data_IF_873084164739
#
_entry.id   IF_873084164739
#
_cell.length_a   1.000
_cell.length_b   1.000
_cell.length_c   1.000
_cell.angle_alpha   90.00
_cell.angle_beta   90.00
_cell.angle_gamma   90.00
#
_symmetry.space_group_name_H-M   'P 1'
#
loop_
_entity.id
_entity.type
_entity.pdbx_description
1 polymer ?
#
# COMPACT_ATOMS: atom_id res chain seq x y z
N UNK A 1 -16.94 -14.90 7.13
CA UNK A 1 -18.13 -14.69 6.06
C UNK A 1 -18.05 -13.25 5.65
N UNK A 2 -17.39 -12.46 6.00
CA UNK A 2 -17.57 -11.12 5.71
C UNK A 2 -16.35 -11.20 4.53
N UNK A 3 -15.04 -11.71 4.69
CA UNK A 3 -13.57 -11.28 3.71
C UNK A 3 -14.07 -12.23 2.77
N UNK A 4 -14.74 -13.24 2.97
CA UNK A 4 -15.01 -14.58 1.46
C UNK A 4 -15.83 -13.81 0.96
N UNK A 5 -16.80 -13.11 1.28
CA UNK A 5 -17.81 -12.36 0.51
C UNK A 5 -17.23 -11.34 -0.38
N UNK A 6 -16.38 -10.24 0.45
CA UNK A 6 -15.37 -9.19 -0.62
C UNK A 6 -14.44 -9.94 -1.78
N UNK A 7 -13.65 -11.19 -0.81
CA UNK A 7 -12.87 -11.65 -2.19
C UNK A 7 -13.77 -12.33 -3.39
N UNK A 8 -14.84 -12.65 -2.87
CA UNK A 8 -15.91 -12.77 -4.43
C UNK A 8 -15.94 -11.94 -5.27
N UNK A 9 -15.85 -11.02 -4.59
CA UNK A 9 -16.66 -9.63 -5.70
C UNK A 9 -15.06 -9.02 -6.26
N UNK A 10 -14.00 -8.99 -5.56
CA UNK A 10 -13.08 -8.76 -5.90
C UNK A 10 -12.62 -9.81 -7.29
N UNK A 11 -12.50 -10.83 -7.24
CA UNK A 11 -12.56 -11.63 -8.06
C UNK A 11 -12.70 -11.53 -9.28
N UNK A 12 -13.91 -11.01 -9.41
CA UNK A 12 -14.63 -10.51 -10.78
C UNK A 12 -14.00 -9.58 -11.22
N UNK A 13 -13.62 -8.70 -10.34
CA UNK A 13 -12.89 -7.63 -11.21
C UNK A 13 -11.44 -7.69 -11.59
N UNK A 14 -10.81 -8.31 -10.96
CA UNK A 14 -9.38 -9.73 -11.10
C UNK A 14 -9.79 -10.20 -12.39
N UNK A 15 -10.57 -11.46 -12.69
CA UNK A 15 -10.61 -12.16 -13.50
C UNK A 15 -10.91 -11.09 -15.18
N UNK A 16 -11.64 -9.82 -14.95
CA UNK A 16 -12.10 -8.97 -16.02
C UNK A 16 -11.02 -8.52 -16.39
N UNK A 17 -9.89 -7.73 -15.25
CA UNK A 17 -8.70 -7.32 -15.59
C UNK A 17 -7.49 -8.27 -16.09
N UNK A 18 -8.00 -9.57 -16.10
CA UNK A 18 -6.72 -10.77 -16.27
C UNK A 18 -5.80 -10.30 -15.49
N UNK A 19 -6.21 -10.14 -14.03
CA UNK A 19 -5.23 -10.00 -12.87
C UNK A 19 -5.47 -11.43 -12.21
N UNK A 20 -3.67 -11.83 -11.55
CA UNK A 20 -3.32 -13.43 -10.95
C UNK A 20 -3.11 -12.57 -9.58
N UNK A 21 -3.81 -12.93 -8.97
CA UNK A 21 -3.49 -12.53 -7.34
C UNK A 21 -3.53 -13.80 -6.18
N UNK A 22 -2.48 -13.87 -5.23
CA UNK A 22 -2.07 -14.93 -4.29
C UNK A 22 -2.92 -13.77 -2.89
N UNK A 23 -3.95 -13.99 -2.15
CA UNK A 23 -4.19 -12.87 -1.53
C UNK A 23 -3.27 -13.13 0.07
N UNK A 24 -2.55 -12.22 0.87
CA UNK A 24 -1.91 -12.44 2.37
C UNK A 24 -2.08 -10.89 2.83
N UNK A 25 -3.13 -11.10 3.37
CA UNK A 25 -3.64 -9.46 4.02
C UNK A 25 -3.03 -9.54 5.26
N UNK A 26 -3.61 -8.20 5.89
CA UNK A 26 -2.61 -8.34 7.54
C UNK A 26 -2.81 -9.29 8.33
N UNK A 27 -3.81 -9.88 8.32
CA UNK A 27 -4.21 -11.10 10.06
C UNK A 27 -3.16 -12.01 9.46
N UNK A 28 -2.73 -12.36 8.57
CA UNK A 28 -1.91 -13.16 8.58
C UNK A 28 -0.52 -13.17 9.22
N UNK A 29 0.03 -12.05 9.46
CA UNK A 29 1.32 -11.61 10.12
C UNK A 29 0.45 -11.67 11.46
N UNK A 30 -0.66 -11.11 11.71
CA UNK A 30 -0.91 -10.70 13.54
C UNK A 30 -0.11 -12.05 14.75
N UNK A 31 -0.29 -13.87 14.27
CA UNK A 31 1.04 -14.24 14.87
C UNK A 31 2.19 -13.65 15.47
N UNK A 32 2.83 -12.87 14.27
CA UNK A 32 4.20 -12.88 14.03
C UNK A 32 4.31 -11.63 14.63
N UNK A 33 3.25 -10.33 15.11
CA UNK A 33 3.96 -9.05 15.45
C UNK A 33 4.00 -9.03 16.92
N UNK A 34 3.79 -9.85 17.64
CA UNK A 34 4.02 -9.89 19.69
C UNK A 34 5.03 -11.09 19.46
N UNK A 35 5.56 -11.44 18.66
CA UNK A 35 6.99 -12.09 18.87
C UNK A 35 8.24 -11.22 18.04
N UNK A 36 7.70 -10.50 16.94
CA UNK A 36 8.46 -9.52 16.70
C UNK A 36 9.39 -8.24 17.54
N UNK A 37 7.90 -7.55 17.99
CA UNK A 37 8.00 -6.95 19.15
C UNK A 37 9.34 -7.09 20.55
N UNK A 38 8.93 -8.39 20.68
CA UNK A 38 9.66 -8.76 21.75
C UNK A 38 11.07 -8.91 21.88
N UNK A 39 11.66 -9.67 20.42
CA UNK A 39 12.62 -10.02 19.68
C UNK A 39 13.61 -8.58 19.98
N UNK A 40 12.59 -7.78 19.07
CA UNK A 40 13.56 -6.46 18.81
C UNK A 40 13.76 -5.58 20.27
N UNK A 41 12.95 -5.65 20.92
CA UNK A 41 13.24 -5.38 22.82
C UNK A 41 14.41 -6.69 23.01
N UNK A 42 14.52 -7.39 23.27
CA UNK A 42 15.63 -8.21 23.57
C UNK A 42 17.06 -7.90 22.93
N UNK A 43 16.96 -7.79 21.86
CA UNK A 43 17.91 -7.38 21.10
C UNK A 43 18.39 -5.74 21.44
N UNK A 44 17.39 -4.86 22.02
CA UNK A 44 17.77 -3.58 22.16
C UNK A 44 17.89 -2.80 20.89
N UNK A 45 17.19 -3.76 19.89
CA UNK A 45 16.82 -2.60 18.89
C UNK A 45 15.70 -1.27 19.10
N UNK A 46 15.35 -1.69 19.94
CA UNK A 46 13.68 -0.96 20.08
C UNK A 46 13.79 0.05 21.21
N UNK A 47 13.60 1.15 21.25
CA UNK A 47 13.75 1.97 22.29
C UNK A 47 12.45 2.60 22.63
N UNK A 48 11.95 2.98 24.18
CA UNK A 48 10.69 3.23 24.74
C UNK A 48 10.61 5.04 24.33
N UNK A 49 9.30 5.44 23.88
CA UNK A 49 9.19 6.77 23.83
C UNK A 49 7.83 7.23 23.95
N UNK A 50 7.17 7.72 24.76
CA UNK A 50 6.41 8.05 25.77
C UNK A 50 5.29 7.01 25.44
N UNK A 51 5.47 5.69 26.33
CA UNK A 51 5.26 4.62 26.64
C UNK A 51 4.95 3.79 25.04
N UNK A 52 5.30 4.11 23.84
CA UNK A 52 5.36 3.75 22.44
C UNK A 52 6.76 2.72 22.17
N UNK A 53 6.62 1.79 22.05
CA UNK A 53 8.50 1.29 21.58
C UNK A 53 8.54 1.38 19.99
N UNK A 54 9.59 1.96 19.89
CA UNK A 54 10.51 2.96 18.23
C UNK A 54 11.36 2.17 18.46
N UNK A 55 11.64 2.06 17.00
CA UNK A 55 12.94 1.93 16.36
C UNK A 55 13.30 3.54 15.79
N UNK A 56 14.50 3.99 16.54
CA UNK A 56 14.92 4.95 15.33
C UNK A 56 15.93 4.95 14.58
N UNK A 57 15.61 5.58 13.33
CA UNK A 57 16.52 5.24 12.02
C UNK A 57 17.60 6.57 11.75
N UNK A 58 18.53 6.20 11.92
CA UNK A 58 19.75 7.74 11.56
C UNK A 58 19.12 7.95 10.33
N UNK A 59 19.07 9.29 10.43
CA UNK A 59 18.88 10.57 9.51
C UNK A 59 17.46 11.23 8.86
N UNK A 60 16.73 10.03 9.95
CA UNK A 60 15.16 10.66 9.86
C UNK A 60 14.57 11.16 11.43
N UNK A 61 13.66 11.75 10.80
CA UNK A 61 12.84 12.67 12.33
C UNK A 61 11.54 11.93 12.67
N UNK A 62 11.38 11.31 12.45
CA UNK A 62 10.42 10.50 12.52
C UNK A 62 10.60 8.58 12.65
N UNK A 63 10.51 7.93 14.36
CA UNK A 63 10.69 6.86 14.38
C UNK A 63 9.65 5.49 13.23
N UNK A 64 10.05 4.46 13.27
CA UNK A 64 9.15 3.07 13.54
C UNK A 64 8.68 2.78 14.42
N UNK A 65 7.33 3.18 14.68
CA UNK A 65 6.64 2.55 16.02
C UNK A 65 5.95 1.53 16.23
N UNK A 66 6.25 0.72 16.95
CA UNK A 66 6.31 -0.97 16.89
C UNK A 66 5.18 -1.47 17.72
N UNK A 67 4.75 -0.70 18.55
CA UNK A 67 3.68 -0.60 19.61
C UNK A 67 3.48 0.66 20.11
N UNK A 68 2.09 1.34 20.33
CA UNK A 68 1.58 2.29 20.99
C UNK A 68 1.80 2.11 22.26
N UNK A 69 1.37 3.11 23.12
CA UNK A 69 1.17 2.65 24.71
C UNK A 69 -0.18 2.36 24.99
N UNK A 70 -0.83 2.08 24.43
CA UNK A 70 -2.27 1.54 24.87
C UNK A 70 -1.84 -0.20 24.41
N UNK A 71 -0.97 -0.40 23.78
CA UNK A 71 0.13 -1.99 23.58
C UNK A 71 -1.10 -2.47 22.44
N UNK A 72 -1.27 -1.34 21.52
CA UNK A 72 -1.77 -1.63 20.50
C UNK A 72 -0.90 -2.34 18.99
N UNK A 73 -0.60 -2.64 18.00
CA UNK A 73 0.26 -3.15 17.16
C UNK A 73 -0.39 -1.95 16.22
N UNK A 74 0.12 -1.57 15.08
CA UNK A 74 0.23 -0.47 13.98
C UNK A 74 0.26 -0.95 12.97
N UNK A 75 0.34 -0.16 11.74
CA UNK A 75 0.62 -0.63 10.53
C UNK A 75 2.53 -1.21 9.70
N UNK A 76 3.07 -0.25 10.90
CA UNK A 76 4.46 -0.54 10.38
C UNK A 76 4.98 -1.66 11.53
N UNK A 77 4.25 -2.46 12.47
CA UNK A 77 4.78 -3.59 12.82
C UNK A 77 4.33 -4.61 12.10
N UNK A 78 3.65 -4.48 11.07
CA UNK A 78 3.06 -5.73 10.13
C UNK A 78 3.77 -5.02 8.60
N UNK A 79 4.13 -4.11 8.59
CA UNK A 79 5.03 -4.06 7.47
C UNK A 79 6.58 -4.42 7.65
N UNK A 80 7.06 -3.88 8.90
CA UNK A 80 7.83 -4.86 9.23
C UNK A 80 7.87 -6.77 9.80
N UNK A 81 7.21 -7.19 9.89
CA UNK A 81 6.58 -8.68 9.86
C UNK A 81 6.48 -9.16 8.40
N UNK A 82 6.11 -8.55 7.60
CA UNK A 82 5.54 -9.20 6.29
C UNK A 82 6.86 -8.48 5.28
N UNK A 83 7.48 -7.48 5.76
CA UNK A 83 9.22 -7.56 5.32
C UNK A 83 10.19 -8.61 5.76
N UNK A 84 10.21 -9.07 6.99
CA UNK A 84 10.95 -10.20 7.50
C UNK A 84 10.19 -11.67 6.63
N UNK A 85 9.32 -11.70 6.67
CA UNK A 85 8.06 -13.38 6.19
C UNK A 85 8.66 -13.64 5.29
N UNK A 86 8.84 -12.05 3.84
CA UNK A 86 9.06 -12.78 2.57
C UNK A 86 10.93 -12.12 2.18
N UNK A 87 11.23 -12.03 3.40
CA UNK A 87 13.02 -12.52 2.88
C UNK A 87 13.17 -13.92 3.93
N UNK A 88 12.70 -14.06 4.72
CA UNK A 88 13.50 -15.09 5.75
C UNK A 88 12.37 -16.71 5.05
N UNK A 89 10.87 -16.77 5.16
CA UNK A 89 10.45 -17.56 4.45
C UNK A 89 9.82 -17.89 2.99
N UNK A 90 9.86 -16.40 2.53
CA UNK A 90 9.76 -16.68 0.72
C UNK A 90 10.92 -17.04 0.48
N UNK A 91 11.83 -16.32 1.04
CA UNK A 91 13.58 -16.60 0.23
C UNK A 91 13.92 -15.57 -0.94
N UNK A 92 12.57 -14.42 -1.20
CA UNK A 92 12.61 -13.72 -2.07
C UNK A 92 14.64 -12.62 -1.80
N UNK A 93 14.44 -12.93 -3.51
CA UNK A 93 15.78 -12.14 -4.01
C UNK A 93 15.44 -10.53 -4.20
N UNK A 94 14.34 -9.98 -4.56
CA UNK A 94 13.64 -9.22 -4.84
C UNK A 94 12.24 -8.87 -4.27
N UNK A 95 11.73 -7.65 -3.75
CA UNK A 95 10.33 -7.12 -3.34
C UNK A 95 10.18 -5.55 -3.86
N UNK A 96 8.94 -6.28 -4.28
CA UNK A 96 8.40 -4.75 -4.95
C UNK A 96 7.20 -4.41 -4.56
N UNK A 97 7.28 -2.96 -4.05
CA UNK A 97 6.27 -2.49 -2.66
C UNK A 97 5.53 -1.70 -3.84
N UNK A 98 4.28 -1.90 -4.17
CA UNK A 98 3.71 -0.91 -5.57
C UNK A 98 2.43 -0.10 -4.11
N UNK A 99 2.43 1.31 -4.11
CA UNK A 99 2.01 1.72 -3.22
C UNK A 99 1.93 3.51 -3.83
N UNK A 100 0.79 4.24 -3.43
CA UNK A 100 0.85 5.48 -3.61
C UNK A 100 1.71 6.54 -3.14
N UNK A 101 2.13 7.59 -3.94
CA UNK A 101 3.72 8.47 -3.42
C UNK A 101 2.97 8.89 -2.05
N UNK A 102 2.02 9.03 -1.50
CA UNK A 102 1.80 9.49 0.09
C UNK A 102 2.67 8.06 0.96
N UNK A 103 2.83 7.09 0.86
CA UNK A 103 3.67 6.04 1.47
C UNK A 103 5.03 6.07 1.52
N UNK A 104 5.95 7.08 0.63
CA UNK A 104 7.30 6.95 0.34
C UNK A 104 7.87 6.91 1.30
N UNK A 105 7.36 8.16 2.95
CA UNK A 105 8.47 8.10 3.85
C UNK A 105 8.20 7.05 4.91
N UNK A 106 6.74 5.96 4.78
CA UNK A 106 6.66 5.53 5.30
C UNK A 106 7.71 3.46 4.91
N UNK A 107 7.53 3.89 3.58
CA UNK A 107 8.71 2.37 3.44
C UNK A 107 10.05 2.90 3.71
N UNK A 108 9.90 4.05 3.08
CA UNK A 108 11.78 4.91 3.74
C UNK A 108 12.13 3.85 4.92
N UNK A 109 11.17 4.14 5.97
CA UNK A 109 11.88 4.59 7.40
C UNK A 109 11.66 2.51 7.40
N UNK A 110 10.67 1.79 6.99
CA UNK A 110 10.55 0.19 6.94
C UNK A 110 12.21 -0.60 6.63
N UNK A 111 12.26 0.20 5.16
CA UNK A 111 13.84 -0.65 4.58
C UNK A 111 14.77 -0.78 5.24
N UNK A 112 14.92 1.20 5.93
CA UNK A 112 16.11 1.54 6.54
C UNK A 112 16.10 0.92 8.27
N UNK A 113 14.87 0.77 8.98
CA UNK A 113 14.69 -0.56 10.25
C UNK A 113 15.03 -1.78 9.76
N UNK A 114 13.99 -1.69 8.72
CA UNK A 114 14.72 -3.89 8.48
C UNK A 114 16.13 -3.81 8.50
N UNK A 115 16.80 -2.74 7.60
CA UNK A 115 18.45 -2.90 7.26
C UNK A 115 18.93 -2.76 8.99
N UNK A 116 18.62 -2.11 9.74
CA UNK A 116 19.21 -1.81 11.24
C UNK A 116 18.55 -2.71 12.02
N UNK A 117 17.74 -3.45 11.67
CA UNK A 117 16.91 -4.93 12.56
C UNK A 117 17.82 -6.45 11.95
N UNK A 118 18.61 -6.37 10.55
CA UNK A 118 19.30 -7.17 9.64
C UNK A 118 18.24 -8.17 9.16
N UNK A 119 17.11 -8.05 8.86
CA UNK A 119 15.77 -8.51 8.33
C UNK A 119 16.41 -8.40 6.97
N UNK A 120 16.92 -8.04 6.45
CA UNK A 120 17.27 -8.12 4.97
C UNK A 120 18.84 -7.51 4.88
N UNK A 121 19.94 -8.20 3.60
CA UNK A 121 20.57 -7.36 3.32
C UNK A 121 20.76 -7.23 2.07
N UNK A 122 20.93 -5.70 1.84
CA UNK A 122 21.00 -5.27 0.51
C UNK A 122 21.57 -5.46 -0.64
N UNK A 123 22.45 -6.54 -0.26
CA UNK A 123 23.60 -7.13 -1.23
C UNK A 123 23.04 -8.59 -1.98
N UNK A 124 22.01 -9.05 -0.79
CA UNK A 124 21.82 -10.37 -0.97
C UNK A 124 20.04 -10.00 -2.18
N UNK A 125 19.02 -9.46 -1.02
CA UNK A 125 17.49 -9.04 -1.15
C UNK A 125 17.40 -7.80 -1.74
N UNK A 126 16.83 -7.54 -2.58
CA UNK A 126 16.61 -5.76 -3.22
C UNK A 126 14.96 -5.66 -2.53
N UNK A 127 14.98 -4.60 -2.36
CA UNK A 127 13.83 -3.84 -2.23
C UNK A 127 13.55 -2.68 -3.10
N UNK A 128 12.36 -2.73 -3.29
CA UNK A 128 12.01 -1.12 -4.35
C UNK A 128 10.44 -1.20 -4.07
N UNK A 129 10.42 0.58 -3.89
CA UNK A 129 9.25 0.98 -3.49
C UNK A 129 9.04 1.83 -4.90
N UNK A 130 7.52 1.35 -5.40
CA UNK A 130 7.66 1.78 -6.84
C UNK A 130 5.83 2.10 -6.81
N UNK A 131 6.28 3.85 -6.45
CA UNK A 131 5.26 4.60 -6.19
C UNK A 131 4.23 5.25 -7.54
N UNK A 132 2.92 5.24 -7.70
CA UNK A 132 2.20 5.77 -8.38
C UNK A 132 1.49 6.97 -8.23
N UNK A 133 1.16 8.34 -8.83
CA UNK A 133 0.50 9.17 -8.57
C UNK A 133 -1.08 9.01 -8.19
N UNK A 134 -1.95 10.43 -8.06
CA UNK A 134 -2.71 10.19 -7.96
C UNK A 134 -3.75 10.43 -9.37
N UNK A 135 -4.71 9.74 -8.99
CA UNK A 135 -5.74 9.89 -10.05
C UNK A 135 -6.33 10.98 -10.19
N UNK A 136 -6.61 11.80 -11.18
CA UNK A 136 -6.88 13.02 -11.07
C UNK A 136 -8.26 12.95 -12.05
N UNK A 137 -8.91 14.09 -12.51
CA UNK A 137 -9.63 14.71 -13.42
C UNK A 137 -9.79 16.46 -13.63
N UNK A 138 -10.07 16.82 -14.43
CA UNK A 138 -10.13 17.74 -15.19
C UNK A 138 -11.62 18.22 -14.25
N UNK A 139 -11.78 19.69 -13.81
CA UNK A 139 -12.74 19.90 -13.33
C UNK A 139 -13.66 20.98 -14.54
N UNK A 140 -14.99 20.59 -14.10
CA UNK A 140 -16.16 20.92 -15.40
C UNK A 140 -16.70 22.24 -15.26
N UNK A 141 -16.01 22.94 -14.23
CA UNK A 141 -15.87 24.67 -14.12
C UNK A 141 -15.56 25.20 -15.04
N UNK A 142 -16.36 26.34 -15.61
CA UNK A 142 -15.61 27.48 -16.68
C UNK A 142 -14.49 28.02 -16.23
N UNK A 143 -13.62 28.02 -16.59
CA UNK A 143 -12.25 28.62 -16.92
C UNK A 143 -12.15 29.86 -17.48
N UNK A 144 -11.84 31.01 -16.24
CA UNK A 144 -11.61 32.35 -17.13
C UNK A 144 -10.72 32.60 -17.84
N UNK A 145 -10.71 33.08 -18.89
CA UNK A 145 -9.97 33.20 -20.35
C UNK A 145 -8.27 33.72 -19.46
N UNK A 146 -7.56 33.26 -19.99
CA UNK A 146 -6.00 32.84 -19.27
C UNK A 146 -5.64 32.13 -18.05
N UNK A 147 -7.12 31.36 -17.31
CA UNK A 147 -6.76 30.46 -16.60
C UNK A 147 -6.52 29.16 -16.79
N UNK A 148 -5.90 28.31 -15.80
CA UNK A 148 -5.95 26.53 -16.33
C UNK A 148 -6.88 26.00 -15.81
N UNK A 149 -7.63 24.99 -16.18
CA UNK A 149 -8.48 24.20 -15.45
C UNK A 149 -7.61 23.69 -14.53
N UNK A 150 -9.03 23.45 -13.16
CA UNK A 150 -8.49 23.23 -11.97
C UNK A 150 -8.57 21.68 -12.36
N UNK A 151 -7.40 20.99 -11.53
CA UNK A 151 -8.01 19.61 -11.61
C UNK A 151 -8.14 19.07 -9.98
N UNK A 152 -9.12 17.65 -10.43
CA UNK A 152 -9.40 17.23 -8.99
C UNK A 152 -9.21 15.97 -8.63
N UNK A 153 -9.24 15.77 -7.80
CA UNK A 153 -8.97 14.18 -7.53
C UNK A 153 -10.61 13.22 -8.23
N UNK A 154 -10.77 12.66 -8.72
CA UNK A 154 -11.34 11.68 -9.50
C UNK A 154 -12.63 11.39 -8.17
N UNK A 155 -14.02 11.53 -8.31
CA UNK A 155 -14.90 11.57 -7.49
C UNK A 155 -15.78 11.80 -8.67
N UNK A 156 -17.38 10.96 -8.34
CA UNK A 156 -18.34 11.14 -9.54
C UNK A 156 -18.95 12.34 -8.81
N UNK A 157 -20.01 12.59 -9.89
CA UNK A 157 -20.40 14.08 -9.91
C UNK A 157 -21.25 14.13 -8.44
N UNK A 158 -21.95 13.23 -7.37
CA UNK A 158 -21.95 13.65 -6.16
C UNK A 158 -21.10 13.42 -5.19
N UNK A 159 -19.62 13.83 -5.80
CA UNK A 159 -18.60 13.75 -4.87
C UNK A 159 -18.29 12.09 -4.30
N UNK A 160 -18.59 11.34 -4.21
CA UNK A 160 -18.40 10.12 -4.22
C UNK A 160 -17.50 9.22 -4.53
N UNK A 161 -16.89 8.15 -4.28
CA UNK A 161 -15.72 7.47 -4.64
C UNK A 161 -16.14 6.65 -5.69
N UNK A 162 -15.87 6.71 -7.18
CA UNK A 162 -16.22 5.78 -7.86
C UNK A 162 -15.91 4.42 -7.98
N UNK A 163 -16.69 3.52 -8.14
CA UNK A 163 -16.55 1.75 -8.10
C UNK A 163 -15.64 1.60 -9.52
N UNK A 164 -14.99 0.87 -9.16
CA UNK A 164 -14.09 0.21 -10.67
C UNK A 164 -15.20 -0.60 -11.51
N UNK A 165 -15.99 -1.16 -10.97
CA UNK A 165 -17.05 -1.84 -11.89
C UNK A 165 -17.90 -1.09 -12.67
N UNK A 166 -18.02 0.10 -11.89
CA UNK A 166 -18.84 1.08 -13.01
C UNK A 166 -17.89 1.92 -13.94
N UNK A 167 -16.26 1.70 -13.39
CA UNK A 167 -15.79 2.58 -14.55
C UNK A 167 -15.52 1.90 -15.72
N UNK A 168 -15.66 0.29 -15.15
CA UNK A 168 -14.92 -1.02 -16.30
C UNK A 168 -16.03 -0.79 -17.17
N UNK A 169 -17.67 -1.09 -16.43
CA UNK A 169 -18.99 -0.62 -17.46
C UNK A 169 -18.90 0.33 -18.11
N UNK A 170 -18.35 1.49 -17.83
CA UNK A 170 -18.55 2.76 -19.14
C UNK A 170 -17.53 2.54 -19.97
N UNK A 171 -16.22 2.16 -19.73
CA UNK A 171 -15.03 1.90 -21.08
C UNK A 171 -15.67 0.97 -21.79
N UNK A 172 -16.33 -0.17 -21.73
CA UNK A 172 -16.80 -1.03 -22.33
C UNK A 172 -17.72 -0.87 -23.28
N UNK A 173 -18.82 0.17 -22.70
CA UNK A 173 -19.58 0.73 -23.54
C UNK A 173 -19.34 2.07 -24.73
N UNK A 174 -18.29 2.81 -23.89
CA UNK A 174 -17.38 3.45 -25.03
C UNK A 174 -17.04 3.13 -26.37
N UNK A 175 -15.91 2.11 -25.82
CA UNK A 175 -15.70 1.04 -26.67
C UNK A 175 -15.96 0.07 -27.40
N UNK A 176 -16.96 0.05 -27.28
CA UNK A 176 -18.26 -0.77 -28.47
C UNK A 176 -19.00 0.32 -29.25
N UNK A 177 -19.38 1.55 -28.56
CA UNK A 177 -19.90 2.65 -29.14
C UNK A 177 -18.55 3.00 -30.63
N UNK A 178 -18.04 3.41 -29.95
CA UNK A 178 -16.59 4.04 -31.31
C UNK A 178 -16.09 2.76 -32.31
N UNK A 179 -16.02 1.35 -32.06
CA UNK A 179 -16.19 0.50 -32.94
C UNK A 179 -17.27 0.58 -34.08
N UNK A 180 -19.03 0.61 -33.51
CA UNK A 180 -19.53 0.39 -33.96
C UNK A 180 -19.68 1.91 -35.20
N UNK A 181 -19.22 2.69 -35.33
CA UNK A 181 -19.01 3.84 -35.47
C UNK A 181 -18.22 3.64 -36.64
N UNK A 182 -17.31 3.03 -36.17
CA UNK A 182 -16.02 2.65 -37.73
C UNK A 182 -16.46 1.47 -38.72
N UNK A 183 -17.67 1.00 -37.95
CA UNK A 183 -17.98 -0.34 -39.11
C UNK A 183 -19.43 0.56 -39.71
N UNK A 184 -19.67 1.61 -39.91
CA UNK A 184 -20.57 2.10 -40.53
C UNK A 184 -19.90 2.84 -41.46
#
# INVERSE_FOLDING_TARGET
>A
MLCALSEKEFTKIYNRLDIKLEPMGESFYNPMLKPLVEELKERGLCEESNGAQCIFVPKQKVPVMLLKSDGGFNYDTTDMAALRYRVDEQKADRIIYVTDVGQELHFKLIFAAGMKCEFYNPKITTLNHMMFGMVLRESDEEVKEGEKKKVERIKTREGKTIKLEDLLNEAKTRALDQFKERLQ
#
